data_IF_790744414656
#
_entry.id   IF_790744414656
#
_cell.length_a   1.000
_cell.length_b   1.000
_cell.length_c   1.000
_cell.angle_alpha   90.00
_cell.angle_beta   90.00
_cell.angle_gamma   90.00
#
_symmetry.space_group_name_H-M   'P 1'
#
loop_
_entity.id
_entity.type
_entity.pdbx_description
1 polymer ?
#
# COMPACT_ATOMS: atom_id res chain seq x y z
N UNK A 1 16.38 5.87 1.63
CA UNK A 1 16.25 6.60 0.97
C UNK A 1 15.23 6.50 -0.74
N UNK A 2 14.26 6.27 -1.29
CA UNK A 2 13.86 6.06 -2.45
C UNK A 2 14.24 6.15 -3.68
N UNK A 3 14.41 5.43 -4.37
CA UNK A 3 15.14 5.85 -5.62
C UNK A 3 14.41 6.53 -6.84
N UNK A 4 14.40 7.62 -6.58
CA UNK A 4 13.11 8.67 -7.56
C UNK A 4 13.68 8.69 -9.20
N UNK A 5 14.27 8.05 -9.57
CA UNK A 5 15.19 7.69 -11.24
C UNK A 5 14.00 7.64 -11.77
N UNK A 6 14.06 8.64 -12.99
CA UNK A 6 12.59 9.01 -14.05
C UNK A 6 13.25 6.92 -14.54
N UNK A 7 13.98 6.64 -15.03
CA UNK A 7 14.13 5.16 -15.41
C UNK A 7 12.89 4.37 -14.22
N UNK A 8 13.35 4.57 -12.65
CA UNK A 8 12.22 3.46 -12.21
C UNK A 8 11.19 3.82 -12.19
N UNK A 9 10.54 4.92 -12.65
CA UNK A 9 9.23 5.43 -12.67
C UNK A 9 8.72 4.80 -14.11
N UNK A 10 9.17 4.74 -14.91
CA UNK A 10 9.28 4.50 -16.66
C UNK A 10 9.10 3.02 -16.51
N UNK A 11 9.73 2.44 -15.77
CA UNK A 11 9.56 0.67 -15.77
C UNK A 11 8.21 0.44 -14.58
N UNK A 12 8.03 0.87 -13.74
CA UNK A 12 6.70 1.05 -12.60
C UNK A 12 5.81 0.75 -13.88
N UNK A 13 6.20 2.16 -14.66
CA UNK A 13 4.67 2.75 -15.71
C UNK A 13 4.62 1.46 -16.37
N UNK A 14 5.43 0.60 -17.09
CA UNK A 14 5.68 -0.54 -18.02
C UNK A 14 5.07 -1.85 -17.46
N UNK A 15 5.02 -1.76 -15.93
CA UNK A 15 5.45 -3.01 -15.65
C UNK A 15 6.29 -3.77 -15.32
N UNK A 16 7.33 -2.97 -15.47
CA UNK A 16 8.83 -3.92 -15.60
C UNK A 16 8.86 -4.54 -14.05
N UNK A 17 9.16 -6.08 -14.29
CA UNK A 17 9.34 -7.00 -12.84
C UNK A 17 10.53 -6.11 -11.80
N UNK A 18 11.60 -5.90 -13.12
CA UNK A 18 12.46 -5.57 -12.40
C UNK A 18 12.04 -4.41 -11.58
N UNK A 19 11.66 -3.01 -11.90
CA UNK A 19 11.04 -1.59 -11.34
C UNK A 19 10.48 -2.28 -9.79
N UNK A 20 9.45 -3.43 -10.51
CA UNK A 20 8.62 -3.87 -9.15
C UNK A 20 9.54 -4.38 -7.82
N UNK A 21 10.39 -4.94 -8.50
CA UNK A 21 11.06 -5.41 -7.34
C UNK A 21 11.66 -4.66 -6.54
N UNK A 22 12.01 -3.62 -7.17
CA UNK A 22 12.78 -2.23 -6.15
C UNK A 22 12.25 -1.19 -5.85
N UNK A 23 11.04 -1.14 -5.98
CA UNK A 23 8.91 -0.53 -5.58
C UNK A 23 9.45 -1.29 -4.23
N UNK A 24 8.96 -2.98 -4.13
CA UNK A 24 8.62 -3.63 -3.26
C UNK A 24 9.68 -3.17 -2.10
N UNK A 25 11.14 -3.00 -2.11
CA UNK A 25 11.79 -3.40 -1.57
C UNK A 25 12.04 -2.08 -0.91
N UNK A 26 11.82 -0.74 -1.90
CA UNK A 26 11.60 0.41 -0.99
C UNK A 26 10.60 0.73 -0.07
N UNK A 27 9.84 0.45 -0.32
CA UNK A 27 8.34 0.82 0.02
C UNK A 27 7.51 0.00 1.09
N UNK A 28 7.86 -1.35 1.27
CA UNK A 28 7.40 -2.62 2.01
C UNK A 28 7.56 -2.00 3.18
N UNK A 29 8.92 -2.03 3.98
CA UNK A 29 9.21 -1.67 5.23
C UNK A 29 8.83 0.11 5.78
N UNK A 30 8.41 1.22 5.22
CA UNK A 30 8.56 2.02 5.73
C UNK A 30 6.73 2.26 5.24
N UNK A 31 5.74 1.24 4.53
CA UNK A 31 4.31 1.12 4.18
C UNK A 31 4.07 0.50 5.69
N UNK A 32 4.65 -0.57 5.93
CA UNK A 32 4.12 -1.32 7.46
C UNK A 32 4.16 -0.39 8.45
N UNK A 33 5.33 0.32 8.61
CA UNK A 33 5.41 0.91 9.84
C UNK A 33 4.75 2.07 9.81
N UNK A 34 4.32 3.11 8.20
CA UNK A 34 3.24 3.64 8.30
C UNK A 34 1.81 2.92 8.93
N UNK A 35 1.67 2.22 8.15
CA UNK A 35 -0.04 1.21 8.65
C UNK A 35 0.14 0.74 10.24
N UNK A 36 1.17 0.41 10.89
CA UNK A 36 1.22 0.23 12.38
C UNK A 36 1.08 0.98 12.78
N UNK A 37 0.81 2.64 12.99
CA UNK A 37 0.54 3.62 12.83
C UNK A 37 -0.74 3.36 13.41
N UNK A 38 -1.59 3.05 12.18
CA UNK A 38 -3.42 3.50 12.44
C UNK A 38 -3.66 2.13 12.82
N UNK A 39 -2.87 0.79 12.69
CA UNK A 39 -3.74 -0.59 13.34
C UNK A 39 -2.90 -1.28 14.35
N UNK A 40 -3.77 -1.58 15.36
CA UNK A 40 -3.52 -1.99 16.15
C UNK A 40 -2.58 -3.56 16.21
N UNK A 41 -3.74 -3.98 15.52
CA UNK A 41 -3.07 -5.28 15.06
C UNK A 41 -2.31 -5.73 14.18
N UNK A 42 -1.03 -5.53 14.69
CA UNK A 42 -0.08 -6.23 14.24
C UNK A 42 0.23 -7.08 12.99
N UNK A 43 -0.58 -7.93 13.09
CA UNK A 43 -0.64 -8.89 12.64
C UNK A 43 -1.21 -9.39 10.83
N UNK A 44 -1.92 -8.02 11.02
CA UNK A 44 -2.56 -7.52 9.66
C UNK A 44 -1.90 -6.30 9.03
N UNK A 45 -1.18 -5.59 9.11
CA UNK A 45 -0.17 -5.17 8.40
C UNK A 45 0.36 -5.48 7.38
N UNK A 46 1.34 -6.68 7.11
CA UNK A 46 1.67 -7.15 6.34
C UNK A 46 0.82 -7.45 4.85
N UNK A 47 -0.46 -8.04 5.71
CA UNK A 47 -1.62 -7.91 4.34
C UNK A 47 -2.00 -6.99 4.15
N UNK A 48 -2.17 -5.76 4.80
CA UNK A 48 -2.67 -4.45 4.15
C UNK A 48 -1.82 -4.24 2.95
N UNK A 49 -0.12 -4.08 3.61
CA UNK A 49 0.55 -3.23 2.58
C UNK A 49 0.75 -4.40 1.39
N UNK A 50 0.94 -5.34 1.29
CA UNK A 50 0.92 -6.49 0.42
C UNK A 50 -0.17 -6.26 -0.82
N UNK A 51 -1.32 -5.93 -0.23
CA UNK A 51 -2.54 -6.26 -0.66
C UNK A 51 -2.36 -4.86 -1.64
N UNK A 52 -1.73 -3.65 -0.59
CA UNK A 52 -1.97 -2.10 -1.59
C UNK A 52 -1.04 -2.53 -3.07
N UNK A 53 0.37 -3.15 -2.73
CA UNK A 53 1.51 -2.93 -3.67
C UNK A 53 0.52 -4.15 -4.90
N UNK A 54 0.04 -5.47 -4.86
CA UNK A 54 -0.18 -6.21 -5.37
C UNK A 54 -1.51 -5.38 -6.22
N UNK A 55 -2.33 -4.87 -5.85
CA UNK A 55 -3.75 -3.94 -6.66
C UNK A 55 -3.28 -2.92 -7.05
N UNK A 56 -2.36 -2.19 -7.05
CA UNK A 56 -1.33 -1.92 -7.69
C UNK A 56 -0.72 -2.38 -9.09
N UNK A 57 -0.26 -3.01 -8.25
CA UNK A 57 0.11 -3.70 -9.94
C UNK A 57 -0.72 -4.64 -10.97
N UNK A 58 -1.61 -4.46 -10.34
CA UNK A 58 -3.00 -5.09 -11.30
C UNK A 58 -3.77 -3.96 -11.91
N UNK A 59 -3.37 -2.63 -11.43
CA UNK A 59 -4.31 -1.41 -12.04
C UNK A 59 -3.33 -0.71 -13.24
N UNK A 60 -4.12 0.03 -13.97
CA UNK A 60 -3.86 0.65 -14.84
C UNK A 60 -3.01 2.22 -14.52
N UNK A 61 -3.00 2.16 -13.31
CA UNK A 61 -2.56 3.73 -12.91
C UNK A 61 -1.19 3.92 -12.96
N UNK A 62 -0.85 4.96 -13.84
CA UNK A 62 0.68 5.53 -13.98
C UNK A 62 0.78 7.03 -13.12
N UNK A 63 2.51 6.85 -13.19
CA UNK A 63 2.71 8.31 -12.65
C UNK A 63 3.69 8.85 -13.34
N UNK A 64 3.72 10.09 -13.22
CA UNK A 64 4.93 11.35 -13.54
C UNK A 64 6.48 11.70 -13.12
N UNK A 65 5.93 11.10 -11.76
CA UNK A 65 7.18 11.22 -10.87
C UNK A 65 7.04 10.37 -9.23
N UNK A 66 8.44 9.94 -8.95
CA UNK A 66 8.38 9.33 -7.58
C UNK A 66 7.57 10.12 -6.66
N UNK A 67 7.27 11.57 -6.33
CA UNK A 67 6.45 11.78 -5.69
C UNK A 67 4.91 11.38 -5.33
N UNK A 68 4.82 11.61 -7.12
CA UNK A 68 3.21 11.11 -6.97
C UNK A 68 2.79 9.38 -6.88
N UNK A 69 3.93 8.80 -6.86
CA UNK A 69 3.83 7.20 -6.59
C UNK A 69 3.90 6.97 -4.88
N UNK A 70 4.40 8.19 -4.73
CA UNK A 70 5.21 8.25 -3.19
C UNK A 70 2.99 8.53 -2.10
N UNK A 71 2.74 9.52 -2.79
CA UNK A 71 1.43 9.90 -2.59
C UNK A 71 0.53 8.88 -2.80
N UNK A 72 0.43 8.04 -3.48
CA UNK A 72 -0.31 7.19 -3.72
C UNK A 72 -0.21 6.13 -3.08
N UNK A 73 1.08 5.38 -2.61
CA UNK A 73 1.08 4.56 -2.40
C UNK A 73 0.53 4.86 -0.73
N UNK A 74 1.20 6.32 -0.13
CA UNK A 74 0.67 5.86 1.43
C UNK A 74 -0.95 6.21 1.67
N UNK A 75 -1.04 7.14 0.69
CA UNK A 75 -2.81 7.29 0.74
C UNK A 75 -4.00 5.88 0.36
N UNK A 76 -3.33 5.18 -0.42
CA UNK A 76 -3.87 3.77 -0.81
C UNK A 76 -3.92 2.48 0.77
N UNK A 77 -2.64 2.93 1.41
CA UNK A 77 -2.68 2.08 2.49
C UNK A 77 -3.63 2.83 3.22
N UNK A 78 -3.51 3.93 4.02
CA UNK A 78 -4.47 4.58 4.80
C UNK A 78 -5.57 4.37 4.48
N UNK A 79 -6.08 4.37 3.11
CA UNK A 79 -7.52 3.84 2.66
C UNK A 79 -7.91 2.59 3.08
N UNK A 80 -6.91 1.54 2.81
CA UNK A 80 -7.26 0.14 3.45
C UNK A 80 -7.03 -0.46 4.50
N UNK A 81 -6.35 0.78 5.23
CA UNK A 81 -6.59 0.62 6.74
C UNK A 81 -7.74 0.70 7.57
N UNK A 82 -8.19 1.95 7.13
CA UNK A 82 -9.76 2.86 7.69
C UNK A 82 -10.59 1.27 7.19
N UNK A 83 -10.85 0.94 5.86
CA UNK A 83 -11.19 -0.01 5.42
C UNK A 83 -11.31 -1.22 6.04
N UNK A 84 -10.41 -1.85 6.42
CA UNK A 84 -10.08 -2.92 7.42
C UNK A 84 -11.10 -2.47 8.74
N UNK A 85 -11.02 -1.70 9.33
CA UNK A 85 -11.34 -1.18 10.76
C UNK A 85 -12.56 -0.66 11.05
N UNK A 86 -12.92 -0.13 9.82
CA UNK A 86 -14.80 -0.01 9.54
C UNK A 86 -15.41 -1.61 9.04
N UNK A 87 -14.86 -2.40 8.41
CA UNK A 87 -15.15 -3.99 8.35
C UNK A 87 -15.37 -4.35 9.61
N UNK A 88 -14.46 -4.39 10.35
CA UNK A 88 -13.93 -4.85 11.37
C UNK A 88 -15.11 -4.41 13.02
N UNK A 89 -15.38 -2.98 12.84
CA UNK A 89 -16.05 -2.77 13.43
C UNK A 89 -17.40 -2.92 13.23
N UNK A 90 -17.93 -2.96 12.12
CA UNK A 90 -19.02 -3.35 11.61
C UNK A 90 -19.65 -4.65 11.66
N UNK A 91 -18.53 -5.66 12.01
CA UNK A 91 -18.59 -7.05 12.09
C UNK A 91 -18.81 -7.44 14.04
N UNK A 92 -18.08 -6.64 14.58
CA UNK A 92 -18.10 -6.52 16.02
C UNK A 92 -19.60 -5.90 16.22
N UNK A 93 -19.91 -5.01 15.65
CA UNK A 93 -21.60 -4.54 16.12
C UNK A 93 -22.85 -5.69 15.89
N UNK A 94 -22.34 -6.45 14.56
CA UNK A 94 -23.29 -7.30 14.79
C UNK A 94 -23.22 -8.51 14.90
N UNK A 95 -22.28 -9.14 15.91
CA UNK A 95 -21.90 -10.16 17.03
C UNK A 95 -22.64 -9.48 18.29
N UNK A 96 -22.67 -8.40 18.58
CA UNK A 96 -23.28 -7.77 19.52
C UNK A 96 -24.57 -7.87 19.82
N UNK A 97 -25.07 -7.79 18.57
CA UNK A 97 -26.64 -7.29 18.24
C UNK A 97 -27.48 -9.14 18.47
N UNK A 98 -26.67 -10.10 18.83
CA UNK A 98 -27.07 -11.23 18.63
C UNK A 98 -28.20 -11.72 20.05
#
# INVERSE_FOLDING_TARGET
MLPETKELIQGINQKDEKAWKVLFKSFYAPLCHYSSRILADEQVVPDIVQNTLVNLWNSSVRFENGKALTVYLYRAVWNNALKYLRDRNVEEERLKHW
#
